data_IF_142339071518
#
_entry.id   IF_142339071518
#
_cell.length_a   1.000
_cell.length_b   1.000
_cell.length_c   1.000
_cell.angle_alpha   90.00
_cell.angle_beta   90.00
_cell.angle_gamma   90.00
#
_symmetry.space_group_name_H-M   'P 1'
#
loop_
_entity.id
_entity.type
_entity.pdbx_description
1 polymer ?
#
# COMPACT_ATOMS: atom_id res chain seq x y z
N UNK A 1 -5.64 -34.60 -50.87
CA UNK A 1 -6.38 -34.32 -49.86
C UNK A 1 -5.87 -32.74 -50.70
N UNK A 2 -5.97 -31.68 -51.09
CA UNK A 2 -5.60 -30.28 -51.01
C UNK A 2 -5.07 -29.47 -51.90
N UNK A 3 -4.87 -29.05 -52.66
CA UNK A 3 -5.03 -28.10 -53.42
C UNK A 3 -5.88 -27.14 -53.03
N UNK A 4 -5.09 -25.35 -52.39
CA UNK A 4 -6.26 -24.62 -52.39
C UNK A 4 -5.63 -23.36 -52.82
N UNK A 5 -4.48 -23.23 -53.71
CA UNK A 5 -3.85 -22.27 -54.37
C UNK A 5 -3.73 -21.92 -55.69
N UNK A 6 -4.72 -22.30 -56.43
CA UNK A 6 -4.82 -21.98 -58.14
C UNK A 6 -6.28 -20.75 -58.57
N UNK A 7 -7.22 -20.44 -57.75
CA UNK A 7 -7.92 -19.61 -57.98
C UNK A 7 -8.31 -18.31 -57.82
N UNK A 8 -7.05 -17.43 -58.62
CA UNK A 8 -6.39 -16.14 -58.41
C UNK A 8 -5.69 -15.80 -60.12
N UNK A 9 -6.18 -16.21 -60.94
CA UNK A 9 -6.05 -15.93 -62.30
C UNK A 9 -7.30 -16.94 -62.96
N UNK A 10 -8.23 -15.38 -62.86
CA UNK A 10 -9.43 -15.53 -63.89
C UNK A 10 -8.90 -14.28 -64.59
N UNK A 11 -8.33 -14.42 -65.99
CA UNK A 11 -8.20 -13.35 -67.01
C UNK A 11 -9.16 -13.63 -68.28
N UNK A 12 -10.38 -14.31 -68.00
CA UNK A 12 -11.46 -14.56 -69.07
C UNK A 12 -12.72 -14.36 -68.64
N UNK A 13 -13.12 -13.00 -68.67
CA UNK A 13 -14.32 -12.16 -68.31
C UNK A 13 -13.59 -10.88 -69.08
N UNK A 14 -14.28 -11.01 -70.30
CA UNK A 14 -14.72 -10.14 -71.70
C UNK A 14 -14.44 -10.43 -73.30
N UNK A 15 -14.80 -11.39 -73.51
CA UNK A 15 -15.09 -11.46 -75.24
C UNK A 15 -15.94 -11.85 -75.23
N UNK A 16 -16.20 -10.50 -76.16
CA UNK A 16 -16.95 -10.59 -77.35
C UNK A 16 -17.11 -8.61 -77.76
N UNK A 17 -16.57 -8.03 -78.70
CA UNK A 17 -17.40 -7.21 -79.65
C UNK A 17 -16.11 -6.87 -80.87
N UNK A 18 -15.87 -8.33 -81.93
CA UNK A 18 -15.68 -7.88 -83.06
C UNK A 18 -14.36 -7.46 -83.89
N UNK A 19 -13.09 -8.68 -84.66
CA UNK A 19 -12.97 -7.92 -85.27
C UNK A 19 -13.44 -7.74 -86.69
N UNK A 20 -13.24 -6.56 -87.12
CA UNK A 20 -13.36 -6.51 -88.68
C UNK A 20 -12.06 -5.52 -88.91
N UNK A 21 -11.26 -5.87 -90.08
CA UNK A 21 -10.26 -5.50 -90.60
C UNK A 21 -10.28 -4.45 -91.50
N UNK A 22 -10.26 -2.74 -91.47
CA UNK A 22 -9.70 -2.20 -92.96
C UNK A 22 -8.76 -0.99 -92.47
N UNK A 23 -8.06 -1.01 -93.33
CA UNK A 23 -6.96 0.09 -93.26
C UNK A 23 -6.94 0.86 -94.69
N UNK A 24 -6.46 2.24 -94.74
CA UNK A 24 -6.53 3.42 -94.50
C UNK A 24 -7.27 4.94 -94.86
N UNK A 25 -7.85 5.58 -94.52
CA UNK A 25 -8.10 6.87 -95.10
C UNK A 25 -7.91 8.10 -93.85
N UNK A 26 -6.63 8.94 -94.30
CA UNK A 26 -6.09 9.90 -93.91
C UNK A 26 -7.17 11.10 -94.45
N UNK A 27 -7.57 11.55 -93.33
CA UNK A 27 -7.91 13.23 -92.87
C UNK A 27 -7.76 13.34 -91.05
N UNK A 28 -7.33 14.59 -91.57
CA UNK A 28 -7.13 15.50 -90.41
C UNK A 28 -7.17 15.73 -88.86
N UNK A 29 -6.51 16.34 -88.24
CA UNK A 29 -6.50 16.21 -86.69
C UNK A 29 -7.22 16.90 -86.02
N UNK A 30 -8.54 16.16 -85.79
CA UNK A 30 -9.50 16.93 -84.55
C UNK A 30 -9.15 16.41 -82.79
N UNK A 31 -9.03 17.35 -82.59
CA UNK A 31 -8.01 17.35 -81.11
C UNK A 31 -9.30 16.77 -80.17
N UNK A 32 -9.02 15.35 -79.70
CA UNK A 32 -9.44 14.66 -78.51
C UNK A 32 -9.72 15.72 -77.55
N UNK A 33 -11.17 15.61 -77.08
CA UNK A 33 -11.61 16.07 -75.53
C UNK A 33 -10.76 15.91 -74.66
N UNK A 34 -9.68 16.66 -73.99
CA UNK A 34 -8.72 16.67 -73.04
C UNK A 34 -9.35 15.71 -71.53
N UNK A 35 -9.21 14.73 -71.82
CA UNK A 35 -9.77 13.42 -69.80
C UNK A 35 -9.57 14.40 -69.18
N UNK A 36 -10.37 15.57 -68.86
CA UNK A 36 -10.35 16.04 -67.43
C UNK A 36 -10.43 15.20 -66.16
N UNK A 37 -9.69 14.54 -65.81
CA UNK A 37 -9.69 13.72 -64.35
C UNK A 37 -10.15 14.01 -63.31
N UNK A 38 -11.28 13.86 -63.08
CA UNK A 38 -12.61 14.33 -62.01
C UNK A 38 -11.44 14.39 -60.89
N UNK A 39 -11.07 15.97 -60.78
CA UNK A 39 -10.22 16.56 -59.32
C UNK A 39 -11.28 16.01 -57.96
N UNK A 40 -11.04 14.39 -57.94
CA UNK A 40 -11.38 14.24 -56.60
C UNK A 40 -11.22 15.36 -55.51
N UNK A 41 -12.49 16.02 -54.32
CA UNK A 41 -11.50 17.03 -53.42
C UNK A 41 -10.73 16.16 -52.41
N UNK A 42 -9.86 17.48 -52.40
CA UNK A 42 -8.74 17.18 -51.52
C UNK A 42 -8.53 16.78 -50.34
N UNK A 43 -10.16 16.80 -49.63
CA UNK A 43 -10.39 16.43 -48.14
C UNK A 43 -10.52 14.93 -48.41
N UNK A 44 -10.84 14.07 -48.86
CA UNK A 44 -10.49 12.72 -48.87
C UNK A 44 -8.99 11.98 -49.63
N UNK A 45 -8.19 12.42 -49.95
CA UNK A 45 -6.75 12.22 -49.94
C UNK A 45 -6.61 12.36 -48.25
N UNK A 46 -6.07 11.30 -47.75
CA UNK A 46 -5.80 11.75 -46.07
C UNK A 46 -4.26 11.21 -46.53
N UNK A 47 -3.99 12.65 -46.04
CA UNK A 47 -2.32 12.75 -46.38
C UNK A 47 -1.57 12.30 -45.36
N UNK A 48 -0.52 11.79 -45.47
CA UNK A 48 0.32 11.40 -44.86
C UNK A 48 0.53 12.48 -43.71
N UNK A 49 0.57 13.59 -44.03
CA UNK A 49 0.82 15.16 -42.80
C UNK A 49 -0.04 15.11 -41.79
N UNK A 50 -1.43 14.17 -42.15
CA UNK A 50 -2.22 13.88 -41.11
C UNK A 50 -1.81 13.24 -39.93
N UNK A 51 -1.01 12.23 -39.90
CA UNK A 51 -0.71 11.07 -39.61
C UNK A 51 0.23 11.34 -38.29
N UNK A 52 1.33 12.68 -38.77
CA UNK A 52 2.03 12.98 -37.59
C UNK A 52 1.93 12.96 -36.99
N UNK A 53 0.71 13.17 -35.96
CA UNK A 53 0.53 13.69 -34.48
C UNK A 53 -0.51 11.75 -34.10
N UNK A 54 -0.36 10.89 -34.99
CA UNK A 54 -0.96 9.72 -34.68
C UNK A 54 0.61 9.15 -34.53
N UNK A 55 1.57 8.96 -35.28
CA UNK A 55 3.08 8.58 -35.02
C UNK A 55 3.69 8.88 -33.72
N UNK A 56 2.95 10.08 -33.95
CA UNK A 56 3.89 10.73 -32.38
C UNK A 56 3.10 9.93 -31.56
N UNK A 57 1.93 9.79 -31.35
CA UNK A 57 1.35 9.39 -30.37
C UNK A 57 1.69 7.51 -29.88
N UNK A 58 1.68 7.13 -31.28
CA UNK A 58 2.24 5.77 -31.62
C UNK A 58 4.17 5.88 -30.63
N UNK A 59 4.62 6.41 -31.50
CA UNK A 59 6.03 6.30 -31.05
C UNK A 59 5.53 6.62 -28.85
N UNK A 60 5.35 7.97 -29.03
CA UNK A 60 5.03 7.81 -27.34
C UNK A 60 4.64 6.29 -26.74
N UNK A 61 3.60 5.39 -26.78
CA UNK A 61 3.17 4.67 -26.38
C UNK A 61 4.57 3.50 -26.74
N UNK A 62 4.87 3.57 -27.89
CA UNK A 62 5.85 2.60 -28.01
C UNK A 62 7.31 2.65 -27.06
N UNK A 63 7.64 3.80 -26.08
CA UNK A 63 8.32 4.36 -25.78
C UNK A 63 8.37 3.91 -24.05
N UNK A 64 6.64 4.45 -23.77
CA UNK A 64 5.95 4.01 -22.53
C UNK A 64 6.07 2.41 -22.62
N UNK A 65 5.74 1.30 -23.72
CA UNK A 65 5.44 0.14 -23.05
C UNK A 65 7.14 -0.52 -23.26
N UNK A 66 7.69 0.11 -23.64
CA UNK A 66 9.94 -0.31 -23.58
C UNK A 66 10.08 0.04 -22.29
N UNK A 67 9.74 1.17 -21.80
CA UNK A 67 10.09 1.42 -20.52
C UNK A 67 9.33 0.19 -19.32
N UNK A 68 8.36 0.30 -19.43
CA UNK A 68 7.21 -0.98 -18.74
C UNK A 68 8.07 -1.76 -18.29
N UNK A 69 8.75 -2.70 -19.79
CA UNK A 69 8.96 -3.92 -19.59
C UNK A 69 10.21 -3.97 -19.53
N UNK A 70 11.03 -2.69 -19.22
CA UNK A 70 12.62 -2.65 -19.11
C UNK A 70 12.68 -2.11 -17.16
N UNK A 71 11.28 -1.56 -16.83
CA UNK A 71 11.67 -1.58 -15.44
C UNK A 71 10.75 -2.99 -14.72
N UNK A 72 10.11 -3.13 -15.49
CA UNK A 72 9.67 -4.91 -14.68
C UNK A 72 10.65 -6.10 -14.67
N UNK A 73 11.30 -5.97 -15.91
CA UNK A 73 12.53 -7.13 -15.90
C UNK A 73 14.18 -6.45 -14.88
N UNK A 74 13.71 -5.69 -14.81
CA UNK A 74 14.80 -5.01 -13.79
C UNK A 74 14.70 -5.61 -12.74
N UNK A 75 13.20 -4.73 -12.16
CA UNK A 75 12.69 -5.19 -10.98
C UNK A 75 12.73 -6.40 -10.40
N UNK A 76 11.99 -7.57 -11.93
CA UNK A 76 12.09 -8.68 -10.95
C UNK A 76 13.71 -9.49 -11.12
N UNK A 77 14.55 -9.16 -11.68
CA UNK A 77 16.08 -9.31 -11.52
C UNK A 77 16.66 -8.79 -10.11
N UNK A 78 16.46 -7.80 -9.42
CA UNK A 78 17.01 -7.26 -8.19
C UNK A 78 16.11 -8.15 -7.28
N UNK A 79 14.46 -8.91 -7.71
CA UNK A 79 14.01 -9.21 -6.41
C UNK A 79 14.47 -11.08 -6.25
N UNK A 80 14.51 -11.68 -7.64
CA UNK A 80 15.28 -12.68 -7.92
C UNK A 80 16.49 -12.71 -7.23
N UNK A 81 17.16 -11.57 -7.34
CA UNK A 81 19.09 -11.74 -6.71
C UNK A 81 18.71 -11.52 -5.12
N UNK A 82 18.07 -10.94 -4.35
CA UNK A 82 17.37 -10.88 -3.46
C UNK A 82 17.29 -12.17 -2.77
N UNK A 83 16.53 -12.35 -3.14
CA UNK A 83 15.94 -14.27 -3.19
C UNK A 83 17.02 -15.31 -2.73
N UNK A 84 17.94 -15.13 -4.00
CA UNK A 84 19.12 -16.04 -4.33
C UNK A 84 20.25 -15.68 -3.31
N UNK A 85 20.43 -14.51 -2.54
CA UNK A 85 21.14 -14.55 -2.11
C UNK A 85 20.79 -14.80 -0.31
N UNK A 86 19.76 -14.55 0.35
CA UNK A 86 18.77 -15.19 1.56
C UNK A 86 18.59 -16.62 1.57
N UNK A 87 18.11 -17.03 0.63
CA UNK A 87 17.43 -18.28 0.46
C UNK A 87 17.95 -19.30 1.70
N UNK A 88 19.07 -19.62 1.31
CA UNK A 88 19.99 -20.44 2.15
C UNK A 88 20.10 -20.20 4.16
N UNK A 89 19.90 -19.49 4.22
CA UNK A 89 20.05 -17.93 5.45
C UNK A 89 18.16 -18.62 5.71
N UNK A 90 17.62 -18.38 4.93
CA UNK A 90 16.01 -18.47 5.68
C UNK A 90 15.66 -20.05 6.02
N UNK A 91 16.09 -20.75 4.62
CA UNK A 91 15.43 -22.42 4.75
C UNK A 91 16.34 -22.92 6.12
N UNK A 92 17.63 -21.97 6.54
CA UNK A 92 18.60 -22.75 7.78
C UNK A 92 17.82 -22.45 9.33
N UNK A 93 16.93 -21.72 9.08
CA UNK A 93 15.86 -20.86 10.44
C UNK A 93 14.85 -20.80 9.96
N UNK A 94 13.97 -21.15 9.32
CA UNK A 94 12.17 -21.70 8.96
C UNK A 94 12.04 -22.98 8.47
N UNK A 95 11.16 -23.84 9.09
CA UNK A 95 10.61 -24.85 8.18
C UNK A 95 9.97 -24.70 6.89
N UNK A 96 9.76 -23.43 6.53
CA UNK A 96 8.36 -23.39 5.41
C UNK A 96 9.12 -22.12 4.92
N UNK A 97 9.19 -21.79 3.71
CA UNK A 97 10.17 -20.48 3.10
C UNK A 97 9.30 -20.23 1.51
N UNK A 98 8.50 -19.30 1.46
CA UNK A 98 8.02 -18.99 0.44
C UNK A 98 6.49 -19.40 -0.15
N UNK A 99 5.72 -19.72 1.23
CA UNK A 99 4.40 -20.20 0.86
C UNK A 99 3.58 -18.64 0.53
N UNK A 100 2.63 -19.66 -0.10
CA UNK A 100 1.36 -18.82 -0.67
C UNK A 100 0.40 -18.63 0.34
N UNK A 101 0.46 -19.91 0.55
CA UNK A 101 -0.90 -19.94 1.82
C UNK A 101 -1.89 -20.52 0.96
N UNK A 102 -2.45 -20.39 -0.53
CA UNK A 102 -3.29 -20.64 -1.43
C UNK A 102 -2.87 -21.77 -1.84
N UNK A 103 -2.04 -21.96 -2.32
CA UNK A 103 -1.93 -23.78 -2.64
C UNK A 103 -1.64 -24.62 -1.64
N UNK A 104 -2.35 -26.20 -1.92
CA UNK A 104 -2.51 -27.36 -0.91
C UNK A 104 -1.06 -27.54 -1.04
N UNK A 105 0.04 -27.33 -1.93
CA UNK A 105 1.37 -28.04 -1.66
C UNK A 105 2.16 -26.87 -1.48
N UNK A 106 2.82 -27.03 -0.28
CA UNK A 106 4.20 -25.84 -0.29
C UNK A 106 5.43 -25.49 -1.22
N UNK A 107 4.93 -24.63 -2.16
CA UNK A 107 5.81 -23.97 -2.65
C UNK A 107 6.86 -23.17 -2.60
N UNK A 108 8.25 -24.47 -2.03
CA UNK A 108 9.57 -23.48 -1.13
C UNK A 108 10.02 -22.49 -2.42
N UNK A 109 10.47 -21.92 -1.60
CA UNK A 109 11.41 -20.84 -2.58
C UNK A 109 11.20 -19.88 -3.85
N UNK A 110 9.84 -19.42 -4.08
CA UNK A 110 9.05 -18.92 -4.81
C UNK A 110 8.99 -17.54 -4.09
N UNK A 111 8.81 -16.61 -4.55
CA UNK A 111 8.76 -15.00 -4.43
C UNK A 111 7.51 -14.31 -4.81
N UNK A 112 6.54 -14.11 -3.97
CA UNK A 112 5.23 -13.55 -4.15
C UNK A 112 4.89 -12.26 -4.60
N UNK A 113 4.76 -11.91 -6.23
CA UNK A 113 4.85 -11.00 -7.00
C UNK A 113 3.55 -10.27 -6.63
N UNK A 114 3.02 -9.23 -5.63
CA UNK A 114 1.73 -8.51 -5.38
C UNK A 114 1.90 -7.42 -6.32
N UNK A 115 2.78 -6.81 -7.22
CA UNK A 115 2.83 -5.48 -7.68
C UNK A 115 4.13 -6.01 -8.70
N UNK A 116 4.03 -5.18 -9.69
CA UNK A 116 5.38 -5.08 -10.56
C UNK A 116 6.59 -4.24 -9.69
N UNK A 117 6.25 -3.48 -8.27
CA UNK A 117 7.24 -3.26 -7.59
C UNK A 117 7.32 -3.61 -6.30
N UNK A 118 6.45 -4.51 -6.02
CA UNK A 118 5.98 -4.95 -4.81
C UNK A 118 6.15 -6.84 -4.86
N UNK A 119 7.15 -7.11 -4.37
CA UNK A 119 7.62 -8.39 -4.12
C UNK A 119 7.72 -8.68 -2.36
N UNK A 120 6.81 -9.81 -1.94
CA UNK A 120 6.55 -10.46 -0.56
C UNK A 120 7.01 -11.65 -0.92
N UNK A 121 8.23 -12.27 0.22
CA UNK A 121 8.52 -13.48 1.31
C UNK A 121 7.74 -13.68 1.88
N UNK A 122 6.86 -15.33 2.00
CA UNK A 122 6.60 -15.14 3.29
C UNK A 122 7.10 -16.32 4.21
N UNK A 123 7.39 -16.82 5.52
CA UNK A 123 8.52 -17.70 5.98
C UNK A 123 7.67 -18.03 7.08
N UNK A 124 7.68 -19.24 7.73
CA UNK A 124 7.34 -19.89 8.77
C UNK A 124 7.52 -20.90 9.77
N UNK A 125 7.38 -21.33 10.64
CA UNK A 125 7.75 -22.57 11.48
C UNK A 125 9.02 -22.58 12.11
N UNK A 126 9.21 -21.12 12.73
CA UNK A 126 10.19 -20.96 13.69
C UNK A 126 9.68 -20.91 14.64
N UNK A 127 10.64 -21.30 15.82
CA UNK A 127 9.84 -21.19 17.31
C UNK A 127 9.55 -19.61 17.90
N UNK A 128 8.35 -19.44 18.74
CA UNK A 128 8.08 -18.06 19.10
C UNK A 128 7.98 -16.97 17.90
N UNK A 129 7.58 -17.35 16.24
CA UNK A 129 7.45 -16.79 15.27
C UNK A 129 6.39 -17.38 14.35
N UNK A 130 4.81 -16.71 14.66
CA UNK A 130 4.04 -17.17 13.81
C UNK A 130 4.24 -17.46 12.36
N UNK A 131 5.01 -15.74 11.72
CA UNK A 131 4.89 -15.86 10.45
C UNK A 131 6.25 -14.81 10.47
N UNK A 132 6.61 -14.48 9.55
CA UNK A 132 7.70 -13.64 8.96
C UNK A 132 7.44 -13.56 7.32
N UNK A 133 7.04 -12.03 7.25
CA UNK A 133 6.90 -11.11 5.87
C UNK A 133 8.05 -10.18 5.73
N UNK A 134 8.52 -11.18 4.47
CA UNK A 134 9.58 -9.72 3.98
C UNK A 134 9.00 -9.27 2.72
N UNK A 135 8.57 -7.89 2.54
CA UNK A 135 8.41 -7.17 1.67
C UNK A 135 9.43 -6.11 0.78
N UNK A 136 10.18 -6.51 -0.40
CA UNK A 136 10.84 -5.67 -1.17
C UNK A 136 9.99 -4.80 -1.67
N UNK A 137 9.95 -3.80 -1.21
CA UNK A 137 9.28 -2.26 -1.98
C UNK A 137 10.56 -1.35 -2.86
N UNK A 138 10.01 -2.17 -3.95
CA UNK A 138 10.87 -1.73 -5.26
C UNK A 138 10.50 -0.29 -5.46
N UNK A 139 11.14 0.59 -6.43
CA UNK A 139 10.47 2.08 -7.10
C UNK A 139 9.93 1.51 -8.51
N UNK A 140 8.67 2.25 -8.71
CA UNK A 140 8.00 2.60 -9.86
C UNK A 140 8.77 2.56 -11.41
N UNK A 141 9.79 1.88 -11.45
CA UNK A 141 10.88 1.75 -12.49
C UNK A 141 10.05 1.76 -14.15
N UNK A 142 8.67 0.82 -13.94
CA UNK A 142 7.83 0.66 -15.00
C UNK A 142 6.82 1.86 -15.35
N UNK A 143 6.72 2.73 -14.09
CA UNK A 143 5.83 4.16 -14.38
C UNK A 143 6.90 5.19 -14.79
N UNK A 144 6.26 5.77 -15.91
CA UNK A 144 6.68 7.15 -16.73
C UNK A 144 6.98 8.02 -15.68
N UNK A 145 5.80 8.29 -15.13
CA UNK A 145 5.25 9.30 -14.38
C UNK A 145 6.12 9.60 -12.89
N UNK A 146 5.90 8.15 -12.31
CA UNK A 146 6.80 8.01 -11.08
C UNK A 146 8.06 8.36 -11.33
N UNK A 147 9.04 7.88 -12.42
CA UNK A 147 10.46 8.18 -13.26
C UNK A 147 10.79 9.57 -12.76
N UNK A 148 9.74 10.75 -14.02
CA UNK A 148 10.12 12.27 -14.25
C UNK A 148 9.72 12.62 -12.85
N UNK A 149 9.03 12.61 -11.98
CA UNK A 149 8.74 12.94 -10.39
C UNK A 149 9.85 12.60 -9.36
N UNK A 150 10.76 11.09 -9.81
CA UNK A 150 11.83 11.41 -8.98
C UNK A 150 13.23 12.38 -9.09
N UNK A 151 12.67 13.29 -10.39
CA UNK A 151 14.32 14.29 -10.48
C UNK A 151 13.82 15.20 -9.22
N UNK A 152 12.44 15.12 -9.07
CA UNK A 152 12.44 15.98 -7.87
C UNK A 152 12.28 15.77 -6.42
N UNK A 153 12.04 14.63 -6.27
CA UNK A 153 12.14 14.11 -5.01
C UNK A 153 13.04 12.38 -5.05
N UNK A 154 14.03 12.27 -4.57
CA UNK A 154 14.96 11.31 -4.57
C UNK A 154 14.01 10.35 -3.44
N UNK A 155 14.27 9.08 -4.26
CA UNK A 155 13.44 7.94 -3.39
C UNK A 155 14.60 6.71 -3.32
N UNK A 156 14.40 6.08 -2.68
CA UNK A 156 15.38 4.32 -2.46
C UNK A 156 14.20 3.31 -2.62
N UNK A 157 15.52 2.17 -3.48
CA UNK A 157 14.52 0.75 -2.71
C UNK A 157 14.53 0.31 -1.35
N UNK A 158 12.99 0.05 -0.92
CA UNK A 158 13.33 -0.57 0.75
C UNK A 158 13.14 -2.09 0.97
N UNK A 159 13.65 -2.76 1.73
CA UNK A 159 13.24 -3.93 2.08
C UNK A 159 12.69 -3.98 3.61
N UNK A 160 11.48 -4.29 3.79
CA UNK A 160 10.24 -4.37 5.22
C UNK A 160 10.38 -5.87 5.67
N UNK A 161 10.63 -6.24 6.81
CA UNK A 161 11.24 -7.12 7.60
C UNK A 161 9.70 -6.97 8.52
N UNK A 162 8.73 -7.90 8.27
CA UNK A 162 7.92 -7.79 9.31
C UNK A 162 7.76 -9.57 10.04
N UNK A 163 8.26 -9.29 11.06
CA UNK A 163 8.03 -10.39 12.12
C UNK A 163 6.88 -10.80 12.82
N UNK A 164 6.06 -11.40 12.85
CA UNK A 164 4.62 -11.62 13.90
C UNK A 164 5.10 -12.62 14.82
N UNK A 165 4.93 -12.37 16.03
CA UNK A 165 5.51 -12.79 17.30
C UNK A 165 4.37 -13.69 18.16
N UNK A 166 4.87 -15.28 18.80
CA UNK A 166 3.36 -15.89 19.38
C UNK A 166 2.90 -15.22 20.48
N UNK A 167 1.79 -14.76 20.61
CA UNK A 167 1.49 -14.15 21.64
C UNK A 167 1.44 -14.65 22.94
N UNK A 168 1.79 -13.85 23.99
CA UNK A 168 2.59 -14.34 25.27
C UNK A 168 3.79 -15.06 25.72
N UNK A 169 4.67 -14.59 24.75
CA UNK A 169 6.08 -15.43 24.74
C UNK A 169 6.76 -14.51 24.76
N UNK A 170 6.67 -13.42 24.68
CA UNK A 170 8.00 -12.30 24.56
C UNK A 170 6.87 -10.95 25.92
N UNK A 171 7.33 -10.73 26.18
CA UNK A 171 7.23 -9.75 26.87
C UNK A 171 6.75 -8.62 26.99
N UNK A 172 5.80 -7.99 26.86
CA UNK A 172 5.15 -7.17 26.16
C UNK A 172 5.42 -5.26 26.75
N UNK A 173 6.29 -4.40 25.15
CA UNK A 173 6.98 -3.22 25.49
C UNK A 173 6.64 -2.69 24.02
N UNK A 174 6.70 -1.26 24.05
CA UNK A 174 6.94 -0.88 22.63
C UNK A 174 8.11 0.23 22.57
N UNK A 175 9.24 0.02 21.75
CA UNK A 175 10.22 0.89 21.43
C UNK A 175 10.45 0.78 19.71
N UNK A 176 10.95 2.19 19.51
CA UNK A 176 11.26 2.35 18.18
C UNK A 176 12.73 3.11 18.15
N UNK A 177 13.76 2.40 17.32
CA UNK A 177 14.81 3.44 16.62
C UNK A 177 14.66 3.35 15.22
N UNK A 178 14.74 4.92 14.98
CA UNK A 178 14.24 5.57 13.54
C UNK A 178 15.20 6.40 13.39
N UNK A 179 15.46 6.50 11.57
CA UNK A 179 16.30 7.65 11.44
C UNK A 179 15.56 9.60 11.79
N UNK A 180 15.76 10.43 12.26
CA UNK A 180 15.22 11.15 12.74
C UNK A 180 13.73 11.72 11.36
N UNK A 181 14.31 11.90 10.16
CA UNK A 181 13.48 12.30 9.61
C UNK A 181 11.95 11.30 9.63
N UNK A 182 12.06 9.61 9.47
CA UNK A 182 11.26 8.71 9.68
C UNK A 182 10.80 8.59 11.11
N UNK A 183 11.20 9.16 12.32
CA UNK A 183 10.99 8.73 13.38
C UNK A 183 9.64 9.59 13.85
N UNK A 184 9.79 10.52 13.06
CA UNK A 184 8.59 11.55 13.06
C UNK A 184 7.25 11.07 12.19
N UNK A 185 7.60 10.58 11.20
CA UNK A 185 6.11 9.91 10.66
C UNK A 185 5.81 8.93 11.34
N UNK A 186 6.91 7.88 11.09
CA UNK A 186 5.98 6.79 12.36
C UNK A 186 5.50 7.22 13.62
N UNK A 187 5.97 7.97 14.07
CA UNK A 187 5.33 8.42 15.85
C UNK A 187 3.92 9.15 15.10
N UNK A 188 3.97 9.60 14.00
CA UNK A 188 2.44 10.20 13.93
C UNK A 188 1.60 9.16 13.05
N UNK A 189 2.10 8.13 12.10
CA UNK A 189 1.12 7.26 11.37
C UNK A 189 1.09 5.79 11.96
N UNK A 190 1.64 5.40 13.39
CA UNK A 190 1.22 4.61 13.91
C UNK A 190 0.73 4.51 15.21
N UNK A 191 -0.12 3.93 15.21
CA UNK A 191 -1.01 4.06 16.50
C UNK A 191 -0.17 3.72 18.14
N UNK A 192 0.68 3.03 17.95
CA UNK A 192 1.37 2.10 19.43
C UNK A 192 2.63 3.14 19.62
N UNK A 193 3.22 3.36 18.74
CA UNK A 193 4.38 4.50 18.97
C UNK A 193 4.04 6.07 19.30
N UNK A 194 2.64 6.17 18.79
CA UNK A 194 1.90 7.47 19.40
C UNK A 194 1.68 7.88 20.68
N UNK A 195 0.67 6.60 21.17
CA UNK A 195 0.28 6.09 22.34
C UNK A 195 1.03 5.34 23.69
N UNK A 196 1.91 4.81 23.20
CA UNK A 196 2.94 4.35 24.43
C UNK A 196 4.23 4.42 24.24
N UNK A 197 4.84 5.68 23.30
CA UNK A 197 6.23 5.71 23.59
C UNK A 197 6.35 7.22 23.64
N UNK A 198 7.58 7.65 23.82
CA UNK A 198 8.03 9.23 24.38
C UNK A 198 9.83 9.12 23.69
N UNK A 199 10.09 10.73 23.35
CA UNK A 199 11.34 10.67 22.23
C UNK A 199 11.98 10.65 23.44
N UNK A 200 13.01 9.76 23.38
CA UNK A 200 14.40 9.46 24.47
C UNK A 200 15.84 9.97 24.07
N UNK A 201 16.46 10.45 25.02
CA UNK A 201 18.08 10.57 24.75
C UNK A 201 18.54 9.43 24.57
N UNK A 202 19.43 9.39 23.35
CA UNK A 202 20.47 8.12 22.94
C UNK A 202 21.62 8.27 23.78
N UNK A 203 22.08 9.63 24.10
CA UNK A 203 23.61 9.81 24.87
C UNK A 203 24.34 8.55 25.54
N UNK A 204 23.44 7.58 26.19
CA UNK A 204 23.48 6.05 27.09
C UNK A 204 24.00 5.25 25.97
N UNK A 205 23.58 5.29 24.76
CA UNK A 205 23.89 4.09 23.46
C UNK A 205 24.93 4.78 22.94
N UNK A 206 25.98 4.10 21.75
CA UNK A 206 26.77 4.39 20.99
C UNK A 206 26.01 4.49 19.60
N UNK A 207 25.73 5.31 19.54
CA UNK A 207 24.42 5.25 18.66
C UNK A 207 24.88 6.72 17.67
N UNK A 208 24.65 6.87 16.20
CA UNK A 208 24.82 7.83 15.76
C UNK A 208 23.82 8.53 15.64
N UNK A 209 24.37 10.37 15.83
CA UNK A 209 23.08 11.11 15.91
C UNK A 209 22.10 11.60 15.12
N UNK A 210 21.86 10.59 13.94
CA UNK A 210 21.09 10.77 12.64
C UNK A 210 19.80 9.95 13.05
N UNK A 211 19.60 8.91 14.26
CA UNK A 211 18.79 8.47 14.63
C UNK A 211 17.81 9.12 15.92
N UNK A 212 16.92 8.59 16.38
CA UNK A 212 15.53 9.19 17.28
C UNK A 212 15.52 8.09 17.70
N UNK A 213 15.38 8.03 19.11
CA UNK A 213 14.83 6.67 19.94
C UNK A 213 13.22 7.15 20.44
N UNK A 214 12.56 6.16 20.13
CA UNK A 214 11.21 6.60 20.76
C UNK A 214 10.62 5.08 21.56
N UNK A 215 10.68 5.24 23.03
CA UNK A 215 10.80 4.09 24.29
C UNK A 215 9.26 4.49 25.23
N UNK A 216 9.17 3.58 25.36
CA UNK A 216 7.99 3.13 27.09
C UNK A 216 8.72 2.86 27.62
N UNK A 217 9.61 1.45 27.53
CA UNK A 217 10.42 0.81 28.89
C UNK A 217 11.67 0.51 28.68
N UNK A 218 12.55 1.61 29.48
CA UNK A 218 14.19 1.74 29.65
C UNK A 218 14.78 0.54 29.58
N UNK A 219 14.14 -0.23 30.82
CA UNK A 219 14.71 -2.09 30.52
C UNK A 219 14.86 -2.80 29.15
N UNK A 220 13.36 -2.96 28.40
CA UNK A 220 13.35 -3.05 26.83
C UNK A 220 13.88 -2.49 26.55
N UNK A 221 13.92 -1.44 26.28
CA UNK A 221 15.61 -0.26 25.48
C UNK A 221 16.81 -1.16 25.72
N UNK A 222 17.69 -1.23 26.59
CA UNK A 222 18.43 -1.90 27.06
C UNK A 222 19.16 -3.04 26.41
N UNK A 223 17.66 -3.84 26.60
CA UNK A 223 17.72 -5.08 25.87
C UNK A 223 17.95 -4.88 24.35
N UNK A 224 16.70 -4.61 23.94
CA UNK A 224 17.39 -4.20 22.37
C UNK A 224 18.43 -3.63 21.75
N UNK A 225 19.08 -2.16 22.22
CA UNK A 225 20.32 -1.68 21.98
C UNK A 225 21.45 -2.08 22.66
N UNK A 226 22.01 -3.17 22.11
CA UNK A 226 22.91 -3.97 23.26
C UNK A 226 24.02 -3.50 21.77
N UNK A 227 25.53 -3.34 22.90
CA UNK A 227 27.17 -3.40 21.98
C UNK A 227 26.84 -3.94 20.43
N UNK A 228 26.36 -5.03 19.86
CA UNK A 228 25.91 -5.79 19.12
C UNK A 228 25.12 -5.11 17.92
N UNK A 229 23.63 -4.78 18.55
CA UNK A 229 22.67 -3.94 17.31
C UNK A 229 23.21 -2.04 17.39
N UNK A 230 24.10 -1.39 18.68
CA UNK A 230 24.78 -0.41 18.32
C UNK A 230 25.56 -0.29 17.21
N UNK A 231 27.00 -1.16 17.07
CA UNK A 231 27.71 -1.44 16.39
C UNK A 231 26.83 -1.62 14.75
N UNK A 232 25.82 -2.13 14.80
CA UNK A 232 25.60 -2.68 13.19
C UNK A 232 24.57 -1.42 12.84
N UNK A 233 23.94 -0.28 13.77
CA UNK A 233 23.64 0.91 13.24
C UNK A 233 24.33 1.54 13.33
N UNK A 234 25.85 1.93 13.81
CA UNK A 234 26.95 2.70 13.13
C UNK A 234 27.15 2.08 11.86
N UNK A 235 27.64 1.13 11.93
CA UNK A 235 28.35 0.48 10.79
C UNK A 235 27.28 0.48 9.12
N UNK A 236 25.80 0.80 9.23
CA UNK A 236 25.29 0.67 8.36
C UNK A 236 24.07 1.73 8.27
N UNK A 237 24.90 3.14 8.97
CA UNK A 237 24.08 3.86 9.14
C UNK A 237 23.61 4.91 7.65
N UNK A 238 22.67 5.15 7.75
CA UNK A 238 21.12 5.54 6.40
C UNK A 238 21.05 3.86 5.89
N UNK A 239 21.31 2.95 5.99
CA UNK A 239 20.66 1.78 5.07
C UNK A 239 19.49 1.20 6.38
N UNK A 240 19.97 1.30 7.54
CA UNK A 240 18.62 0.90 8.88
C UNK A 240 17.61 2.02 8.95
N UNK A 241 17.08 2.17 8.41
CA UNK A 241 15.73 3.10 8.60
C UNK A 241 14.75 3.10 9.61
N UNK A 242 14.50 1.69 10.42
CA UNK A 242 13.98 1.73 11.13
C UNK A 242 13.79 0.26 12.16
N UNK A 243 13.92 0.21 13.46
CA UNK A 243 14.02 -1.13 14.01
C UNK A 243 12.82 -0.36 14.96
N UNK A 244 11.87 -1.53 14.79
CA UNK A 244 9.86 -0.73 16.04
C UNK A 244 9.88 -2.54 16.09
N UNK A 245 9.75 -2.62 17.13
CA UNK A 245 9.24 -3.65 18.23
C UNK A 245 8.04 -3.17 19.21
N UNK A 246 7.17 -3.64 19.14
CA UNK A 246 5.74 -3.64 19.82
C UNK A 246 4.85 -4.44 20.16
N UNK A 247 4.26 -4.96 20.95
CA UNK A 247 3.38 -5.83 21.42
C UNK A 247 1.81 -5.44 20.94
N UNK A 248 1.72 -3.80 21.03
CA UNK A 248 0.39 -3.54 20.46
C UNK A 248 0.42 -2.69 19.32
N UNK A 249 1.11 -3.61 18.33
CA UNK A 249 0.63 -3.07 16.97
C UNK A 249 0.04 -3.67 15.72
N UNK A 250 -1.12 -2.28 15.65
CA UNK A 250 -2.56 -2.43 15.06
C UNK A 250 -2.46 -1.89 13.66
N UNK A 251 -1.47 -2.03 12.80
CA UNK A 251 -1.00 -1.57 11.50
C UNK A 251 -1.06 0.32 11.31
N UNK A 252 -0.99 0.98 10.36
CA UNK A 252 -0.42 2.19 9.85
C UNK A 252 -1.99 2.66 10.03
N UNK A 253 -2.54 3.72 11.41
CA UNK A 253 -3.38 4.47 10.72
C UNK A 253 -4.33 5.17 9.81
N UNK A 254 -5.10 4.35 9.44
CA UNK A 254 -6.21 4.44 8.44
C UNK A 254 -6.57 5.87 8.54
N UNK A 255 -6.33 6.87 7.77
CA UNK A 255 -7.88 8.40 8.48
C UNK A 255 -8.86 7.70 7.29
N UNK A 256 -9.91 7.05 8.01
CA UNK A 256 -10.92 6.75 7.54
C UNK A 256 -11.89 7.44 8.51
N UNK A 257 -12.38 8.71 8.26
CA UNK A 257 -13.49 9.27 9.01
C UNK A 257 -14.60 9.23 9.46
N UNK A 258 -14.57 7.58 9.84
CA UNK A 258 -15.88 7.02 10.54
C UNK A 258 -14.84 6.36 11.59
N UNK A 259 -14.91 6.59 13.08
CA UNK A 259 -15.78 6.14 14.14
C UNK A 259 -15.81 4.56 14.42
N UNK A 260 -14.20 4.30 14.56
CA UNK A 260 -13.77 2.95 15.37
C UNK A 260 -14.37 3.08 16.55
N UNK A 261 -15.57 2.18 16.54
CA UNK A 261 -16.19 1.84 17.96
C UNK A 261 -15.80 0.63 18.39
N UNK A 262 -15.18 -0.27 18.25
CA UNK A 262 -14.20 -1.20 18.21
C UNK A 262 -12.59 -1.50 18.30
N UNK A 263 -11.93 -1.76 19.79
CA UNK A 263 -10.64 -2.10 19.48
C UNK A 263 -9.77 -2.26 18.12
N UNK A 264 -8.85 -2.08 18.16
CA UNK A 264 -7.95 -2.26 16.84
C UNK A 264 -7.48 -3.82 17.25
N UNK A 265 -7.16 -4.67 16.85
CA UNK A 265 -6.76 -6.07 17.07
C UNK A 265 -5.12 -5.87 17.18
N UNK A 266 -4.39 -6.22 17.90
CA UNK A 266 -3.18 -5.69 18.56
C UNK A 266 -2.47 -6.90 18.37
N UNK A 267 -1.29 -7.10 17.46
CA UNK A 267 -0.36 -8.55 17.68
C UNK A 267 1.06 -7.92 17.88
N UNK A 268 1.69 -8.96 18.81
CA UNK A 268 3.11 -8.30 18.84
C UNK A 268 3.94 -8.78 17.58
N UNK A 269 4.74 -7.77 17.47
CA UNK A 269 6.04 -7.87 15.73
C UNK A 269 7.01 -7.20 16.33
N UNK A 270 7.80 -7.44 15.13
CA UNK A 270 8.80 -6.65 14.96
C UNK A 270 8.81 -5.98 13.62
N UNK A 271 9.20 -4.92 13.83
CA UNK A 271 9.27 -4.21 11.91
C UNK A 271 10.47 -3.70 11.80
N UNK A 272 10.86 -4.61 10.94
CA UNK A 272 12.58 -3.70 10.43
C UNK A 272 12.34 -3.08 8.67
N UNK A 273 13.12 -2.31 8.42
CA UNK A 273 13.13 -1.31 7.17
C UNK A 273 14.45 -0.81 6.84
N UNK A 274 14.71 -1.42 5.75
CA UNK A 274 16.40 -1.33 4.88
C UNK A 274 16.32 -0.80 4.28
N UNK A 275 16.63 0.28 4.12
CA UNK A 275 16.63 1.79 2.49
C UNK A 275 17.90 0.96 1.82
N UNK A 276 17.58 0.46 0.76
CA UNK A 276 19.06 -0.06 -0.18
C UNK A 276 20.41 0.74 -0.38
N UNK A 277 20.84 0.98 -0.45
CA UNK A 277 22.03 2.11 -0.87
C UNK A 277 22.32 1.85 -2.26
N UNK A 278 22.55 3.50 -2.59
CA UNK A 278 22.25 3.54 -4.20
C UNK A 278 21.25 4.90 -4.59
N UNK A 279 20.69 5.34 -3.75
CA UNK A 279 19.34 6.69 -3.99
C UNK A 279 18.72 6.35 -5.60
N UNK A 280 18.57 4.92 -5.74
CA UNK A 280 17.67 4.67 -6.72
C UNK A 280 18.48 3.58 -8.14
N UNK A 281 20.04 3.85 -8.37
CA UNK A 281 20.53 3.02 -8.98
C UNK A 281 20.69 1.67 -8.23
N UNK A 282 19.79 0.81 -7.81
CA UNK A 282 20.90 -0.10 -7.21
C UNK A 282 21.22 -1.19 -8.14
N UNK A 283 22.02 -2.12 -7.28
CA UNK A 283 22.46 -2.98 -7.90
C UNK A 283 22.18 -5.00 -7.57
N UNK A 284 22.58 -5.68 -8.23
CA UNK A 284 22.28 -7.12 -7.92
C UNK A 284 23.47 -7.45 -6.56
N UNK A 285 24.52 -7.03 -6.63
CA UNK A 285 25.67 -6.41 -5.41
C UNK A 285 24.83 -6.00 -4.29
N UNK A 286 24.18 -4.81 -4.46
CA UNK A 286 23.42 -4.30 -3.27
C UNK A 286 22.47 -5.11 -2.31
N UNK A 287 21.74 -6.09 -3.35
CA UNK A 287 21.26 -7.05 -2.44
C UNK A 287 21.68 -8.21 -1.65
N UNK A 288 23.14 -8.40 -2.07
CA UNK A 288 23.59 -9.56 -1.54
C UNK A 288 24.51 -9.31 -0.29
N UNK A 289 24.70 -7.18 -0.07
CA UNK A 289 24.91 -6.90 0.87
C UNK A 289 24.27 -6.82 2.31
N UNK A 290 22.38 -7.09 1.83
CA UNK A 290 21.86 -7.15 3.34
C UNK A 290 22.02 -8.28 3.74
N UNK A 291 23.10 -8.98 3.20
CA UNK A 291 22.53 -10.38 4.05
C UNK A 291 22.75 -9.90 6.05
N UNK A 292 23.81 -9.52 6.14
CA UNK A 292 24.04 -9.37 7.73
C UNK A 292 22.98 -8.27 8.47
N UNK A 293 22.27 -7.61 7.85
CA UNK A 293 21.06 -7.06 8.37
C UNK A 293 19.90 -7.97 8.58
N UNK A 294 19.69 -9.25 7.55
CA UNK A 294 18.88 -10.36 8.46
C UNK A 294 19.48 -11.06 8.97
N UNK A 295 20.75 -11.26 9.43
CA UNK A 295 21.29 -11.91 10.31
C UNK A 295 21.31 -11.22 12.00
N UNK A 296 21.07 -9.63 11.48
CA UNK A 296 20.82 -8.81 12.98
C UNK A 296 18.80 -8.67 13.17
N UNK A 297 18.10 -9.55 12.14
CA UNK A 297 16.99 -9.68 12.65
C UNK A 297 16.62 -11.31 12.98
N UNK A 298 17.13 -12.05 12.77
CA UNK A 298 17.52 -12.95 13.62
C UNK A 298 17.63 -13.01 14.98
N UNK A 299 19.05 -12.15 14.89
CA UNK A 299 19.94 -12.05 16.23
C UNK A 299 18.92 -11.42 17.50
N UNK A 300 17.79 -9.88 16.88
CA UNK A 300 16.78 -9.64 17.44
C UNK A 300 15.35 -10.65 17.84
N UNK A 301 15.30 -11.20 17.00
CA UNK A 301 14.51 -12.53 17.50
C UNK A 301 14.66 -13.02 18.82
N UNK A 302 15.95 -13.92 18.66
CA UNK A 302 15.94 -14.73 19.37
C UNK A 302 16.63 -14.29 20.53
N UNK A 303 17.00 -12.76 20.87
CA UNK A 303 17.31 -12.09 22.22
C UNK A 303 15.62 -11.74 22.50
N UNK A 304 15.26 -11.41 21.63
CA UNK A 304 13.38 -11.05 22.67
C UNK A 304 12.99 -12.23 23.44
N UNK A 305 13.12 -13.45 22.42
CA UNK A 305 12.63 -14.27 22.79
C UNK A 305 13.04 -14.81 24.31
N UNK A 306 14.06 -14.61 24.41
CA UNK A 306 14.85 -14.91 26.34
C UNK A 306 14.69 -14.00 26.68
N UNK A 307 14.39 -12.50 26.28
CA UNK A 307 14.74 -11.35 27.48
C UNK A 307 13.23 -11.21 28.07
N UNK A 308 13.04 -11.19 29.37
CA UNK A 308 12.25 -11.09 30.07
C UNK A 308 12.11 -10.10 31.17
N UNK A 309 10.94 -9.05 30.84
CA UNK A 309 11.00 -7.59 31.75
C UNK A 309 10.89 -8.25 33.76
N UNK A 310 11.77 -7.31 34.52
CA UNK A 310 11.57 -6.80 35.57
C UNK A 310 10.03 -6.90 36.20
N UNK A 311 10.01 -7.74 37.21
CA UNK A 311 8.69 -7.28 37.79
C UNK A 311 8.09 -5.78 37.91
N UNK A 312 8.73 -5.26 38.11
CA UNK A 312 8.79 -3.51 37.91
C UNK A 312 8.40 -2.78 36.67
N UNK A 313 9.00 -3.41 35.81
CA UNK A 313 8.75 -3.37 34.03
C UNK A 313 8.08 -3.44 34.05
N UNK A 314 7.25 -5.14 34.34
CA UNK A 314 6.25 -5.60 34.07
C UNK A 314 4.80 -4.82 33.91
N UNK A 315 4.91 -4.72 35.50
CA UNK A 315 3.62 -4.07 36.34
C UNK A 315 3.60 -2.31 35.62
N UNK A 316 4.68 -1.60 35.30
CA UNK A 316 4.27 -0.52 34.55
C UNK A 316 4.09 -0.65 33.24
N UNK A 317 4.21 -1.13 32.44
CA UNK A 317 4.00 -2.06 31.08
C UNK A 317 2.15 -2.36 31.14
N UNK A 318 1.60 -3.10 32.33
CA UNK A 318 0.90 -3.81 32.22
C UNK A 318 -0.66 -2.41 32.25
N UNK A 319 -0.15 -1.50 33.25
CA UNK A 319 -0.48 -0.04 33.60
C UNK A 319 -0.23 1.00 32.47
N UNK A 320 0.48 0.95 32.11
CA UNK A 320 0.11 1.41 30.45
C UNK A 320 -0.48 1.16 29.47
N UNK A 321 -1.01 -0.48 29.19
CA UNK A 321 -2.20 -1.05 28.59
C UNK A 321 -3.30 -0.74 29.14
N UNK A 322 -3.74 -0.72 30.54
CA UNK A 322 -5.29 -0.07 30.84
C UNK A 322 -5.77 0.93 30.48
N UNK A 323 -4.57 1.81 30.78
CA UNK A 323 -4.58 3.08 30.55
C UNK A 323 -5.09 3.36 29.06
N UNK A 324 -4.60 2.98 28.36
CA UNK A 324 -4.67 3.19 26.82
C UNK A 324 -6.23 2.44 26.81
N UNK A 325 -6.54 1.25 27.43
CA UNK A 325 -7.82 0.50 26.70
C UNK A 325 -8.86 2.07 27.78
N UNK A 326 -8.87 1.87 28.58
CA UNK A 326 -9.71 3.12 29.34
C UNK A 326 -9.61 3.87 28.45
N UNK A 327 -8.55 5.02 28.26
CA UNK A 327 -8.82 6.03 27.43
C UNK A 327 -9.77 5.87 25.71
N UNK A 328 -9.25 4.97 25.13
CA UNK A 328 -10.19 4.17 23.89
C UNK A 328 -11.83 4.35 24.58
N UNK A 329 -11.85 3.26 25.64
CA UNK A 329 -13.45 3.11 26.08
C UNK A 329 -14.22 4.44 26.32
N UNK A 330 -13.52 5.21 27.13
CA UNK A 330 -14.07 6.42 27.16
C UNK A 330 -13.97 7.50 25.51
N UNK A 331 -13.13 7.64 25.08
CA UNK A 331 -13.18 8.02 23.20
C UNK A 331 -14.34 7.58 22.88
N UNK A 332 -14.72 6.31 22.89
CA UNK A 332 -15.42 5.39 21.98
C UNK A 332 -17.19 5.79 22.68
N UNK A 333 -16.93 5.67 24.03
CA UNK A 333 -18.67 5.92 24.61
C UNK A 333 -18.67 7.99 24.74
N UNK A 334 -17.91 8.78 24.41
CA UNK A 334 -18.26 9.75 24.33
C UNK A 334 -18.34 10.29 22.71
N UNK A 335 -17.89 9.42 21.92
CA UNK A 335 -18.57 9.49 20.28
C UNK A 335 -19.49 8.61 20.06
N UNK A 336 -19.55 7.67 21.05
CA UNK A 336 -21.02 7.29 20.64
C UNK A 336 -22.05 8.29 21.15
N UNK A 337 -22.06 8.87 22.46
CA UNK A 337 -22.94 9.83 23.11
C UNK A 337 -23.23 10.65 22.01
N UNK A 338 -22.25 11.14 21.36
CA UNK A 338 -22.25 12.59 20.67
C UNK A 338 -22.88 12.08 19.37
N UNK A 339 -22.92 10.79 18.91
CA UNK A 339 -23.55 10.34 17.96
C UNK A 339 -24.82 9.95 18.01
N UNK A 340 -25.22 9.98 19.04
CA UNK A 340 -26.83 9.96 19.66
C UNK A 340 -27.78 10.62 19.81
N UNK A 341 -26.99 11.99 20.32
CA UNK A 341 -27.26 13.18 20.23
C UNK A 341 -27.59 14.27 18.80
N UNK A 342 -26.47 14.35 18.03
CA UNK A 342 -26.70 14.25 16.55
C UNK A 342 -27.85 13.76 16.01
N UNK A 343 -28.37 12.47 16.19
CA UNK A 343 -29.25 11.37 15.30
C UNK A 343 -30.41 12.13 16.42
N UNK A 344 -30.44 12.18 17.14
CA UNK A 344 -31.94 12.94 17.80
C UNK A 344 -32.02 14.14 17.41
N UNK A 345 -31.06 15.34 17.44
CA UNK A 345 -31.43 16.65 17.01
C UNK A 345 -31.45 16.61 15.54
N UNK A 346 -30.90 15.83 14.62
CA UNK A 346 -31.40 15.89 13.21
C UNK A 346 -33.36 15.29 13.26
N UNK A 347 -33.79 14.25 13.84
CA UNK A 347 -34.57 13.29 13.54
C UNK A 347 -35.82 14.63 14.06
N UNK A 348 -35.18 15.63 15.35
CA UNK A 348 -36.08 16.42 15.84
C UNK A 348 -36.16 17.80 14.68
N UNK A 349 -35.02 18.38 13.87
CA UNK A 349 -35.53 19.43 13.13
C UNK A 349 -36.04 18.64 11.86
N UNK A 350 -36.10 17.24 11.62
CA UNK A 350 -36.69 16.40 9.90
C UNK A 350 -37.76 16.97 10.11
N UNK A 351 -38.48 16.47 11.71
CA UNK A 351 -39.77 16.02 12.33
C UNK A 351 -40.53 17.67 12.06
N UNK A 352 -39.84 19.02 12.56
CA UNK A 352 -40.06 20.34 12.95
C UNK A 352 -40.32 20.63 11.36
N UNK A 353 -39.18 20.80 10.13
CA UNK A 353 -39.41 20.89 9.04
C UNK A 353 -41.16 20.28 8.59
N UNK A 354 -40.85 18.71 8.83
CA UNK A 354 -42.31 18.15 7.98
C UNK A 354 -43.44 18.81 8.29
N UNK A 355 -43.25 19.24 10.27
CA UNK A 355 -44.89 20.27 10.42
C UNK A 355 -44.44 21.75 9.82
N UNK A 356 -43.63 22.23 9.52
CA UNK A 356 -44.09 23.40 8.62
C UNK A 356 -44.12 23.41 7.51
N UNK A 357 -43.88 21.64 6.79
CA UNK A 357 -44.41 21.92 5.32
C UNK A 357 -45.27 21.29 4.75
N UNK A 358 -46.75 20.91 5.75
CA UNK A 358 -47.83 20.50 5.67
C UNK A 358 -48.93 21.85 5.21
N UNK A 359 -49.35 21.95 3.91
CA UNK A 359 -50.62 22.84 3.39
C UNK A 359 -51.65 23.41 4.04
N UNK A 360 -51.88 22.33 4.62
CA UNK A 360 -53.29 22.24 5.36
C UNK A 360 -53.74 22.45 6.83
N UNK A 361 -54.26 23.78 7.31
CA UNK A 361 -54.01 24.39 8.62
C UNK A 361 -54.93 23.64 9.52
N UNK A 362 -55.74 22.87 9.20
CA UNK A 362 -56.61 21.88 10.33
C UNK A 362 -55.66 20.99 10.71
N UNK A 363 -54.86 20.27 9.86
CA UNK A 363 -53.94 19.02 10.49
C UNK A 363 -52.43 19.64 10.64
N UNK A 364 -52.17 20.49 10.38
CA UNK A 364 -50.94 21.07 11.22
C UNK A 364 -51.23 21.75 12.74
N UNK A 365 -52.33 22.62 13.22
CA UNK A 365 -52.65 22.37 14.65
C UNK A 365 -53.00 21.38 15.26
N UNK A 366 -53.15 20.27 14.97
CA UNK A 366 -53.51 19.21 15.07
C UNK A 366 -52.40 18.74 15.69
N UNK A 367 -51.42 18.30 14.31
CA UNK A 367 -50.01 17.87 14.88
C UNK A 367 -49.21 18.46 15.88
N UNK A 368 -49.17 20.35 15.35
CA UNK A 368 -48.67 20.83 17.09
C UNK A 368 -49.19 20.35 18.11
N UNK A 369 -50.36 20.17 18.48
CA UNK A 369 -50.77 19.98 19.81
C UNK A 369 -50.27 19.06 20.31
N UNK A 370 -49.85 18.07 19.16
CA UNK A 370 -49.90 16.36 19.90
C UNK A 370 -48.44 16.54 20.23
N UNK A 371 -47.70 17.12 19.37
CA UNK A 371 -46.22 17.44 19.91
C UNK A 371 -46.19 18.02 20.77
N UNK A 372 -47.04 19.41 21.23
CA UNK A 372 -46.91 19.62 22.66
C UNK A 372 -47.29 18.99 24.04
N UNK A 373 -47.70 18.36 23.81
CA UNK A 373 -48.43 17.48 24.44
C UNK A 373 -47.35 16.36 25.02
N UNK A 374 -46.89 15.93 23.91
CA UNK A 374 -45.40 14.82 24.23
C UNK A 374 -44.39 15.34 25.24
N UNK A 375 -44.23 16.84 25.08
CA UNK A 375 -43.30 17.25 24.96
C UNK A 375 -43.22 17.51 26.65
N UNK A 376 -44.25 17.91 27.10
CA UNK A 376 -44.68 18.62 28.61
C UNK A 376 -44.55 16.90 29.05
N UNK A 377 -45.43 15.72 28.51
CA UNK A 377 -45.30 14.64 29.30
C UNK A 377 -43.53 14.17 29.34
N UNK A 378 -42.52 14.71 28.65
CA UNK A 378 -41.30 14.47 28.41
C UNK A 378 -40.74 15.25 29.87
N UNK A 379 -41.41 16.22 29.74
CA UNK A 379 -41.05 17.62 30.51
C UNK A 379 -41.11 16.78 32.45
N UNK A 380 -42.33 16.32 31.99
CA UNK A 380 -42.86 16.36 33.57
C UNK A 380 -41.83 15.17 34.56
N UNK A 381 -41.21 15.36 35.89
CA UNK A 381 -40.41 14.47 36.47
C UNK A 381 -40.70 13.03 37.02
N UNK A 382 -40.13 12.01 36.08
CA UNK A 382 -40.49 10.86 36.52
C UNK A 382 -40.24 10.47 37.96
N UNK A 383 -41.81 10.30 38.84
CA UNK A 383 -41.41 10.03 40.14
C UNK A 383 -40.63 8.64 40.22
N UNK A 384 -40.01 8.84 41.04
CA UNK A 384 -39.31 7.05 41.39
C UNK A 384 -39.92 6.72 42.76
N UNK A 385 -40.89 5.98 42.38
CA UNK A 385 -41.54 4.76 43.57
C UNK A 385 -40.38 4.52 44.24
N UNK A 386 -39.81 5.06 45.42
CA UNK A 386 -39.32 4.23 46.43
C UNK A 386 -40.31 2.99 46.73
N UNK A 387 -39.12 1.57 47.12
CA UNK A 387 -39.88 0.76 47.68
C UNK A 387 -39.82 0.70 48.60
N UNK A 388 -40.54 0.65 49.56
CA UNK A 388 -40.80 1.02 51.15
C UNK A 388 -40.78 -0.10 51.59
N UNK A 389 -39.94 -0.95 52.65
CA UNK A 389 -39.62 -2.04 53.43
C UNK A 389 -38.89 -2.91 52.57
#
# INVERSE_FOLDING_TARGET
ADDEFEHLHDDEEFENFDREKDSPKTKTPDKLPDLQMAKVPLHLRTSWDSFYLEILMIAGLTVYFLNFLAGKSKNCKLATAWLSAHKELLESQFSIVGDDGTSKEVTTGVLMKESENVYALWCSGRTCVEGMLVELKLLKRQDLINLLLRIFKPASDQVIVKVELEEGKVDGFVFCIAQKRSAAKLHKDMTDLSQFTEKKSLEKFDVPASYQLLSEIGEGTAAVLDKRVCQMLTRYEGVIEYIHVSDQYSGVKIQEDNQQTKMPETKPCLLFCFTISGKGKTRVSDMENLKPLMQLVFYCIDKLSRFQLSKEARMKSEKNRQKAEEQFLKAAHTQRQELAQQRREEKKRAEKEKLMAEEDPDRARKLEDRETRRESRKKQPKMKMMKAC
#
